data_IF_751775342202
#
_entry.id   IF_751775342202
#
_cell.length_a   1.000
_cell.length_b   1.000
_cell.length_c   1.000
_cell.angle_alpha   90.00
_cell.angle_beta   90.00
_cell.angle_gamma   90.00
#
_symmetry.space_group_name_H-M   'P 1'
#
loop_
_entity.id
_entity.type
_entity.pdbx_description
1 polymer ?
#
# COMPACT_ATOMS: atom_id res chain seq x y z
N UNK A 1 3.92 16.14 6.23
CA UNK A 1 2.98 14.85 6.99
C UNK A 1 3.95 14.82 8.14
N UNK A 2 3.66 14.89 9.23
CA UNK A 2 4.55 13.99 10.17
C UNK A 2 4.02 12.79 10.85
N UNK A 3 5.26 11.88 11.33
CA UNK A 3 5.50 10.60 12.14
C UNK A 3 4.98 11.10 12.93
N UNK A 4 3.22 10.78 13.35
CA UNK A 4 2.48 10.82 14.09
C UNK A 4 2.05 9.25 14.31
N UNK A 5 2.04 8.13 14.02
CA UNK A 5 1.18 7.01 14.00
C UNK A 5 0.04 7.14 13.86
N UNK A 6 -0.56 8.82 14.05
CA UNK A 6 -2.12 8.69 13.72
C UNK A 6 -2.22 8.28 12.59
N UNK A 7 -3.69 8.11 11.93
CA UNK A 7 -3.95 8.09 10.90
C UNK A 7 -4.76 8.70 10.25
N UNK A 8 -4.31 9.28 8.52
CA UNK A 8 -4.72 10.75 8.43
C UNK A 8 -5.61 10.49 7.46
N UNK A 9 -6.63 11.02 7.42
CA UNK A 9 -8.06 11.36 6.28
C UNK A 9 -7.18 11.52 4.46
N UNK A 10 -7.18 10.46 3.83
CA UNK A 10 -7.09 10.56 2.27
C UNK A 10 -7.23 12.17 1.41
N UNK A 11 -8.54 12.64 1.98
CA UNK A 11 -8.87 14.12 1.63
C UNK A 11 -7.64 15.41 2.40
N UNK A 12 -6.37 14.87 3.23
CA UNK A 12 -5.59 15.89 3.96
C UNK A 12 -4.52 15.92 2.76
N UNK A 13 -4.57 15.05 1.48
CA UNK A 13 -3.76 15.59 0.46
C UNK A 13 -4.63 15.44 -0.84
N UNK A 14 -5.67 16.28 -0.67
CA UNK A 14 -6.05 16.78 -1.72
C UNK A 14 -5.64 17.38 -2.30
N UNK A 15 -4.76 18.51 -2.13
CA UNK A 15 -4.24 19.47 -2.89
C UNK A 15 -2.43 18.94 -3.10
N UNK A 16 -2.19 18.21 -3.21
CA UNK A 16 -1.20 17.31 -3.54
C UNK A 16 -0.56 16.93 -4.73
N UNK A 17 0.10 16.86 -5.75
CA UNK A 17 0.82 16.02 -6.63
C UNK A 17 0.66 14.23 -6.59
N UNK A 18 -0.08 13.66 -7.43
CA UNK A 18 0.23 12.51 -7.10
C UNK A 18 0.89 11.75 -7.72
N UNK A 19 1.42 10.68 -7.53
CA UNK A 19 2.31 9.45 -7.49
C UNK A 19 1.67 8.10 -8.04
N UNK A 20 0.97 7.29 -9.18
CA UNK A 20 0.25 6.31 -8.68
C UNK A 20 1.01 5.32 -9.47
N UNK A 21 0.55 4.43 -8.79
CA UNK A 21 1.09 2.55 -9.51
C UNK A 21 0.42 2.17 -10.44
N UNK A 22 0.72 1.11 -10.62
CA UNK A 22 -0.05 0.60 -11.63
C UNK A 22 -1.24 0.12 -12.17
N UNK A 23 -1.81 0.32 -13.24
CA UNK A 23 -3.54 0.53 -13.54
C UNK A 23 -4.52 0.19 -12.29
N UNK A 24 -4.10 -0.87 -11.87
CA UNK A 24 -5.04 -1.39 -10.38
C UNK A 24 -5.02 -0.49 -9.30
N UNK A 25 -3.78 0.20 -9.19
CA UNK A 25 -3.54 0.58 -7.82
C UNK A 25 -3.60 2.11 -8.37
N UNK A 26 -3.61 3.04 -9.54
CA UNK A 26 -4.28 4.20 -10.15
C UNK A 26 -5.71 3.73 -9.90
N UNK A 27 -6.48 2.79 -10.57
CA UNK A 27 -8.05 2.84 -9.61
C UNK A 27 -8.72 3.19 -8.54
N UNK A 28 -8.04 1.88 -7.84
CA UNK A 28 -7.81 1.94 -6.30
C UNK A 28 -7.93 3.63 -5.71
N UNK A 29 -6.93 4.29 -6.17
CA UNK A 29 -6.24 5.54 -5.17
C UNK A 29 -7.66 6.54 -6.37
N UNK A 30 -7.94 6.24 -7.41
CA UNK A 30 -9.20 7.08 -7.84
C UNK A 30 -10.35 6.82 -6.87
N UNK A 31 -10.63 5.74 -6.45
CA UNK A 31 -11.89 5.51 -6.17
C UNK A 31 -12.11 6.12 -4.59
N UNK A 32 -10.41 5.80 -3.51
CA UNK A 32 -10.58 6.20 -2.36
C UNK A 32 -10.97 7.43 -2.74
N UNK A 33 -10.21 8.53 -3.21
CA UNK A 33 -9.86 9.84 -3.50
C UNK A 33 -11.12 10.49 -3.59
N UNK A 34 -11.88 9.24 -4.54
CA UNK A 34 -13.85 10.14 -4.82
C UNK A 34 -14.36 10.13 -3.61
N UNK A 35 -14.18 8.79 -2.79
CA UNK A 35 -15.02 8.81 -1.82
C UNK A 35 -14.52 9.58 -0.51
N UNK A 36 -13.23 10.71 -0.77
CA UNK A 36 -12.90 11.55 0.42
C UNK A 36 -13.45 12.39 -0.19
N UNK A 37 -14.09 12.75 -1.69
CA UNK A 37 -14.56 13.79 -2.06
C UNK A 37 -13.72 14.83 -2.96
N UNK A 38 -12.43 13.88 -3.47
CA UNK A 38 -11.57 14.51 -4.09
C UNK A 38 -11.08 14.09 -5.63
N UNK A 39 -10.73 14.71 -6.58
CA UNK A 39 -10.24 14.18 -7.70
C UNK A 39 -8.67 14.42 -7.51
N UNK A 40 -7.79 12.90 -7.62
CA UNK A 40 -6.33 13.54 -7.78
C UNK A 40 -5.60 13.60 -8.78
N UNK A 41 -4.78 15.15 -8.52
CA UNK A 41 -3.86 15.49 -9.23
C UNK A 41 -2.81 14.34 -9.69
N UNK A 42 -2.87 13.56 -10.71
CA UNK A 42 -1.85 12.60 -10.82
C UNK A 42 -0.78 12.98 -11.88
N UNK A 43 0.60 13.23 -11.35
CA UNK A 43 1.54 13.62 -12.59
C UNK A 43 2.29 12.71 -12.86
N UNK A 44 2.97 11.55 -12.14
CA UNK A 44 3.37 10.44 -11.84
C UNK A 44 2.82 8.90 -12.43
N UNK A 45 3.53 8.16 -13.20
CA UNK A 45 3.45 7.08 -12.69
C UNK A 45 4.50 5.86 -12.82
N UNK A 46 4.38 4.74 -12.14
CA UNK A 46 4.94 3.97 -11.63
C UNK A 46 5.07 3.09 -11.13
N UNK A 47 5.17 1.66 -11.78
CA UNK A 47 4.38 0.17 -10.88
C UNK A 47 5.90 0.13 -10.30
N UNK A 48 7.13 0.57 -9.74
CA UNK A 48 7.80 0.15 -9.30
C UNK A 48 8.02 1.07 -7.55
N UNK A 49 7.72 0.24 -6.77
CA UNK A 49 8.00 0.96 -5.36
C UNK A 49 8.97 1.37 -5.11
N UNK A 50 10.14 1.32 -5.54
CA UNK A 50 11.43 2.29 -5.28
C UNK A 50 11.51 3.66 -6.24
N UNK A 51 11.01 3.23 -7.17
CA UNK A 51 10.61 4.67 -8.05
C UNK A 51 10.07 5.85 -7.71
N UNK A 52 8.74 4.85 -6.96
CA UNK A 52 7.78 5.55 -6.47
C UNK A 52 8.28 6.42 -5.03
N UNK A 53 9.07 5.89 -4.22
CA UNK A 53 9.60 6.06 -3.24
C UNK A 53 10.77 7.12 -3.56
N UNK A 54 11.61 7.40 -3.99
CA UNK A 54 12.66 8.00 -4.70
C UNK A 54 11.26 9.40 -5.37
N UNK A 55 10.37 9.54 -6.13
CA UNK A 55 9.86 10.58 -6.44
C UNK A 55 9.22 11.24 -5.52
N UNK A 56 8.67 10.27 -4.50
CA UNK A 56 8.42 11.15 -3.53
C UNK A 56 9.38 12.22 -2.54
N UNK A 57 10.15 11.67 -2.04
CA UNK A 57 11.71 11.84 -0.97
C UNK A 57 11.96 13.17 -1.98
N UNK A 58 12.44 13.25 -3.53
CA UNK A 58 12.79 14.72 -3.89
C UNK A 58 11.78 15.62 -4.47
N UNK A 59 10.38 15.35 -3.94
CA UNK A 59 9.20 15.84 -3.88
C UNK A 59 7.96 16.36 -4.50
N UNK A 60 8.44 15.35 -5.78
CA UNK A 60 7.17 15.53 -6.84
C UNK A 60 5.73 14.86 -6.93
N UNK A 61 5.77 14.84 -5.01
CA UNK A 61 4.12 14.11 -5.13
C UNK A 61 4.30 13.18 -3.65
N UNK A 62 2.80 12.72 -3.79
CA UNK A 62 2.94 11.76 -2.37
C UNK A 62 2.20 10.51 -3.37
N UNK A 63 1.81 9.67 -2.68
CA UNK A 63 1.48 8.32 -3.12
C UNK A 63 0.61 7.49 -1.89
N UNK A 64 -0.30 6.63 -2.76
CA UNK A 64 -0.76 5.52 -1.64
C UNK A 64 0.19 4.28 -2.09
N UNK A 65 0.66 3.48 -1.03
CA UNK A 65 1.37 2.20 -0.97
C UNK A 65 0.66 1.63 -0.22
N UNK A 66 0.69 -0.09 -0.60
CA UNK A 66 0.45 -1.04 0.79
C UNK A 66 1.26 -0.60 2.06
N UNK A 67 0.77 -0.86 3.07
CA UNK A 67 1.56 -1.02 4.34
C UNK A 67 2.69 -1.87 4.22
N UNK A 68 2.51 -2.71 3.82
CA UNK A 68 3.12 -4.21 3.85
C UNK A 68 4.28 -3.92 2.79
N UNK A 69 4.31 -2.84 2.03
CA UNK A 69 5.76 -2.43 1.99
C UNK A 69 6.35 -1.39 2.12
N UNK A 70 5.33 -0.65 3.00
CA UNK A 70 6.24 0.81 4.12
C UNK A 70 7.49 -0.19 4.99
N UNK A 71 6.86 -1.32 5.59
CA UNK A 71 7.30 -2.07 7.07
C UNK A 71 8.22 -2.54 6.68
N UNK A 72 8.41 -3.04 5.18
CA UNK A 72 9.45 -3.71 5.01
C UNK A 72 10.97 -3.22 4.08
N UNK A 73 10.24 -1.68 3.35
CA UNK A 73 10.92 -1.11 2.23
C UNK A 73 11.66 0.39 2.36
N UNK A 74 10.74 0.93 3.67
CA UNK A 74 10.63 2.43 3.90
C UNK A 74 12.39 3.01 3.64
N UNK A 75 12.22 4.02 2.47
CA UNK A 75 13.73 4.52 2.24
C UNK A 75 13.75 6.07 2.94
N UNK A 76 15.26 6.31 3.05
CA UNK A 76 14.94 7.55 3.53
C UNK A 76 14.87 8.49 4.67
N UNK A 77 14.06 9.67 4.06
CA UNK A 77 13.76 10.70 5.36
C UNK A 77 11.60 9.94 5.09
N UNK A 78 11.53 9.35 4.24
CA UNK A 78 10.29 9.16 3.92
C UNK A 78 9.48 9.01 5.16
N UNK A 79 7.94 9.59 5.42
CA UNK A 79 6.88 9.45 6.34
C UNK A 79 5.74 8.82 5.69
N UNK A 80 5.20 7.34 6.09
CA UNK A 80 4.60 6.79 6.30
C UNK A 80 3.66 7.00 6.93
N UNK A 81 1.81 7.36 6.59
CA UNK A 81 0.71 7.82 7.34
C UNK A 81 -0.04 6.52 7.07
N UNK A 82 -1.05 5.90 8.00
CA UNK A 82 -2.36 4.95 8.22
C UNK A 82 -3.11 6.01 7.59
N UNK A 83 -4.13 4.92 6.49
CA UNK A 83 -5.39 6.26 6.34
C UNK A 83 -6.68 5.37 7.32
N UNK A 84 -7.28 6.35 7.19
CA UNK A 84 -8.51 6.68 8.07
C UNK A 84 -9.35 6.39 7.56
N UNK A 85 -9.67 5.16 6.37
CA UNK A 85 -10.58 4.44 5.53
C UNK A 85 -10.77 3.52 5.76
N UNK A 86 -11.94 2.60 6.39
CA UNK A 86 -12.08 0.95 6.42
C UNK A 86 -11.94 0.81 4.97
N UNK A 87 -12.31 1.01 4.07
CA UNK A 87 -12.15 0.75 2.23
C UNK A 87 -11.26 0.77 2.08
N UNK A 88 -9.90 1.46 2.69
CA UNK A 88 -8.10 1.19 2.07
C UNK A 88 -7.58 0.31 2.65
N UNK A 89 -8.71 -0.86 3.27
CA UNK A 89 -7.80 -2.26 3.33
C UNK A 89 -7.51 -2.86 2.56
N UNK A 90 -6.71 -4.07 2.52
CA UNK A 90 -6.49 -4.94 1.11
C UNK A 90 -6.48 -6.22 2.00
N UNK A 91 -6.54 -7.04 1.01
CA UNK A 91 -6.61 -8.52 1.48
C UNK A 91 -5.86 -9.39 0.41
N UNK A 92 -4.61 -10.32 0.87
CA UNK A 92 -3.35 -11.02 0.50
C UNK A 92 -3.86 -12.51 0.90
N UNK A 93 -4.63 -13.11 0.07
CA UNK A 93 -4.70 -14.26 -0.06
C UNK A 93 -4.20 -15.57 -0.65
N UNK A 94 -3.96 -16.86 -0.10
CA UNK A 94 -3.12 -17.79 -1.23
C UNK A 94 -4.46 -18.84 -1.85
N UNK A 95 -4.14 -18.71 -3.25
CA UNK A 95 -5.24 -19.87 -4.16
C UNK A 95 -4.10 -21.25 -4.14
N UNK A 96 -4.69 -22.19 -4.11
CA UNK A 96 -4.51 -23.51 -4.96
C UNK A 96 -5.22 -24.22 -5.35
N UNK A 97 -5.01 -25.10 -6.49
CA UNK A 97 -5.98 -25.89 -7.03
C UNK A 97 -6.68 -26.93 -6.02
N UNK A 98 -7.68 -26.67 -6.11
CA UNK A 98 -8.99 -27.78 -5.76
C UNK A 98 -8.17 -29.05 -5.28
N UNK A 99 -8.04 -30.04 -4.19
CA UNK A 99 -7.68 -31.25 -4.14
C UNK A 99 -5.98 -31.48 -4.37
N UNK A 100 -5.60 -30.78 -3.93
CA UNK A 100 -3.97 -30.49 -4.10
C UNK A 100 -3.68 -31.33 -2.86
N UNK A 101 -3.14 -32.48 -2.21
CA UNK A 101 -2.87 -32.61 -1.06
C UNK A 101 -1.12 -33.25 -1.11
N UNK A 102 -0.29 -32.40 -1.97
CA UNK A 102 0.97 -32.84 -1.78
C UNK A 102 1.62 -32.00 -0.79
N UNK A 103 2.59 -33.21 0.38
CA UNK A 103 2.52 -32.45 1.26
C UNK A 103 3.86 -31.68 1.46
N UNK A 104 4.69 -31.17 0.50
CA UNK A 104 5.57 -30.09 0.08
C UNK A 104 4.17 -28.87 0.04
N UNK A 105 3.04 -29.06 -0.07
CA UNK A 105 2.20 -27.50 -0.33
C UNK A 105 1.42 -27.29 0.76
N UNK A 106 1.26 -28.29 1.98
CA UNK A 106 0.59 -28.15 3.29
C UNK A 106 2.20 -27.45 4.07
N UNK A 107 3.75 -28.02 4.34
CA UNK A 107 4.69 -27.03 4.77
C UNK A 107 4.44 -25.83 4.20
N UNK A 108 4.52 -25.64 2.76
CA UNK A 108 5.07 -24.29 2.32
C UNK A 108 3.16 -23.29 2.77
N UNK A 109 1.95 -23.63 3.30
CA UNK A 109 0.69 -23.22 3.38
C UNK A 109 1.43 -22.66 5.00
N UNK A 110 1.89 -23.10 5.74
CA UNK A 110 1.82 -23.75 7.05
C UNK A 110 2.83 -22.16 6.90
N UNK A 111 3.78 -22.35 6.93
CA UNK A 111 5.41 -21.20 6.77
C UNK A 111 5.10 -20.18 6.17
N UNK A 112 3.83 -19.93 5.10
CA UNK A 112 3.33 -18.61 4.64
C UNK A 112 2.54 -17.77 5.58
N UNK A 113 1.56 -18.88 6.17
CA UNK A 113 0.52 -18.10 7.30
C UNK A 113 1.28 -17.65 8.66
N UNK A 114 2.46 -18.42 9.05
CA UNK A 114 3.13 -17.72 10.27
C UNK A 114 3.84 -16.87 9.97
N UNK A 115 4.61 -16.93 8.38
CA UNK A 115 5.00 -15.55 8.15
C UNK A 115 4.83 -14.30 8.11
N UNK A 116 2.99 -14.36 7.40
CA UNK A 116 2.16 -13.41 7.52
C UNK A 116 1.63 -13.09 8.69
N UNK A 117 1.26 -14.23 9.93
CA UNK A 117 0.75 -13.38 11.07
C UNK A 117 2.35 -12.50 11.63
N UNK A 118 3.02 -12.91 11.44
CA UNK A 118 4.36 -12.12 11.78
C UNK A 118 4.77 -10.27 11.35
N UNK A 119 4.02 -10.04 9.82
CA UNK A 119 4.12 -9.05 9.60
C UNK A 119 2.40 -8.30 9.71
N UNK A 120 1.30 -8.80 9.77
CA UNK A 120 0.16 -8.77 9.96
C UNK A 120 0.14 -8.19 11.82
N UNK A 121 0.85 -8.56 12.97
CA UNK A 121 0.53 -8.34 14.12
C UNK A 121 1.37 -7.58 14.56
N UNK A 122 2.41 -6.85 13.82
CA UNK A 122 3.45 -5.62 13.62
C UNK A 122 2.61 -4.02 13.36
N UNK A 123 1.55 -4.05 14.47
CA UNK A 123 1.01 -2.95 14.42
C UNK A 123 1.24 -2.14 15.52
#
# INVERSE_FOLDING_TARGET
FEETGEPVSLSAAKDEHWIAGCPTCRANLVKLAARAGFKPDIRHCTDDYWATQNLVEVGMGVSLVPALDTHINLQGDLVACPIADDFAAREVGIVTRAGDHRPALGSLLEELERTALKYLSAK
#
